data_IF_013303464297
#
_entry.id   IF_013303464297
#
_cell.length_a   1.000
_cell.length_b   1.000
_cell.length_c   1.000
_cell.angle_alpha   90.00
_cell.angle_beta   90.00
_cell.angle_gamma   90.00
#
_symmetry.space_group_name_H-M   'P 1'
#
loop_
_entity.id
_entity.type
_entity.pdbx_description
1 polymer ?
#
# COMPACT_ATOMS: atom_id res chain seq x y z
N UNK A 1 -2.98 -13.74 8.55
CA UNK A 1 -1.93 -13.45 7.30
C UNK A 1 -1.13 -12.21 7.87
N UNK A 2 0.21 -12.58 6.86
CA UNK A 2 1.12 -11.52 7.59
C UNK A 2 1.00 -10.46 6.58
N UNK A 3 0.55 -9.00 7.41
CA UNK A 3 -0.04 -7.75 6.79
C UNK A 3 1.27 -7.54 5.97
N UNK A 4 1.38 -7.90 4.81
CA UNK A 4 2.34 -6.94 3.90
C UNK A 4 2.55 -5.68 3.53
N UNK A 5 2.61 -4.46 4.83
CA UNK A 5 2.49 -3.42 4.58
C UNK A 5 3.28 -2.86 3.41
N UNK A 6 2.23 -2.47 2.88
CA UNK A 6 2.89 -2.02 1.36
C UNK A 6 2.98 0.04 1.49
N UNK A 7 4.54 0.49 1.34
CA UNK A 7 5.04 1.63 1.45
C UNK A 7 5.30 2.40 0.54
N UNK A 8 5.18 3.72 -0.17
CA UNK A 8 6.05 4.13 -0.56
C UNK A 8 6.73 5.64 -0.59
N UNK A 9 7.32 6.20 -1.22
CA UNK A 9 7.95 7.39 -0.88
C UNK A 9 7.63 8.66 -1.47
N UNK A 10 7.38 9.34 -0.24
CA UNK A 10 6.82 10.42 -0.38
C UNK A 10 7.49 11.37 -1.75
N UNK A 11 9.14 11.74 -1.84
CA UNK A 11 9.62 12.15 -2.37
C UNK A 11 10.27 11.77 -3.97
N UNK A 12 10.34 10.40 -3.99
CA UNK A 12 10.62 9.94 -5.48
C UNK A 12 9.18 9.04 -5.96
N UNK A 13 8.15 9.17 -5.17
CA UNK A 13 6.77 8.43 -5.66
C UNK A 13 7.11 6.53 -5.20
N UNK A 14 8.52 5.88 -5.23
CA UNK A 14 8.58 4.89 -5.45
C UNK A 14 7.59 3.86 -4.19
N UNK A 15 7.09 2.91 -4.78
CA UNK A 15 6.14 1.60 -3.71
C UNK A 15 7.40 0.30 -3.42
N UNK A 16 7.23 0.37 -2.19
CA UNK A 16 8.05 -0.66 -1.66
C UNK A 16 7.17 -1.15 -0.70
N UNK A 17 7.59 -3.22 -0.61
CA UNK A 17 7.36 -3.52 0.73
C UNK A 17 8.65 -3.66 1.97
N UNK A 18 8.13 -3.12 3.09
CA UNK A 18 9.46 -3.20 4.09
C UNK A 18 9.17 -4.38 4.88
N UNK A 19 10.43 -5.57 5.28
CA UNK A 19 9.90 -6.73 6.23
C UNK A 19 11.23 -6.12 7.75
N UNK A 20 11.94 -5.16 7.88
CA UNK A 20 12.31 -4.49 8.56
C UNK A 20 12.71 -3.17 8.29
N UNK A 21 12.91 -2.07 9.64
CA UNK A 21 13.28 -0.83 9.93
C UNK A 21 14.53 -0.69 9.56
N UNK A 22 15.22 0.34 8.25
CA UNK A 22 14.98 1.97 8.76
C UNK A 22 14.21 2.57 7.86
N UNK A 23 13.69 3.45 8.59
CA UNK A 23 12.77 4.62 7.92
C UNK A 23 13.51 5.67 6.16
N UNK A 24 13.90 4.43 6.05
CA UNK A 24 14.81 5.08 4.96
C UNK A 24 13.71 4.02 3.43
N UNK A 25 13.78 5.40 2.10
CA UNK A 25 13.20 5.09 0.97
C UNK A 25 14.46 3.96 0.57
N UNK A 26 14.58 3.04 -0.19
CA UNK A 26 15.23 2.00 -0.34
C UNK A 26 16.28 2.42 -2.15
N UNK A 27 15.11 3.49 -2.85
CA UNK A 27 15.56 3.99 -3.83
C UNK A 27 16.47 5.71 -3.96
N UNK A 28 15.97 6.23 -3.10
CA UNK A 28 16.51 8.01 -2.80
C UNK A 28 17.15 7.91 -1.94
N UNK A 29 17.44 7.07 -0.86
CA UNK A 29 17.57 7.37 0.76
C UNK A 29 17.23 8.23 1.46
N UNK A 30 15.71 8.96 1.15
CA UNK A 30 15.18 10.03 1.58
C UNK A 30 14.61 9.17 3.10
N UNK A 31 14.12 10.02 4.10
CA UNK A 31 13.37 8.93 5.10
C UNK A 31 11.43 9.77 4.94
N UNK A 32 12.03 10.20 3.91
CA UNK A 32 9.76 10.44 3.88
C UNK A 32 9.20 9.10 2.79
N UNK A 33 8.85 8.53 3.78
CA UNK A 33 8.16 7.07 3.82
C UNK A 33 6.69 7.44 4.45
N UNK A 34 6.10 6.94 3.72
CA UNK A 34 4.32 7.12 4.23
C UNK A 34 3.93 5.33 3.74
N UNK A 35 3.07 4.51 4.98
CA UNK A 35 2.18 3.93 4.21
C UNK A 35 1.33 3.78 3.25
N UNK A 36 1.34 2.94 2.24
CA UNK A 36 0.26 2.57 1.18
C UNK A 36 -1.09 2.26 1.55
N UNK A 37 -1.95 2.59 2.28
CA UNK A 37 -3.35 2.44 2.57
C UNK A 37 -4.24 2.27 1.63
N UNK A 38 -3.62 1.86 0.07
CA UNK A 38 -4.27 1.49 -1.04
C UNK A 38 -5.01 0.72 -0.35
N UNK A 39 -6.43 0.53 -0.31
CA UNK A 39 -7.31 -0.56 -0.72
C UNK A 39 -6.99 -1.39 -2.01
N UNK A 40 -6.81 -2.82 -2.19
CA UNK A 40 -6.42 -3.45 -3.04
C UNK A 40 -7.50 -3.37 -4.03
N UNK A 41 -6.93 -3.77 -5.65
CA UNK A 41 -8.23 -4.08 -6.56
C UNK A 41 -8.59 -4.54 -6.00
N UNK A 42 -8.52 -5.71 -5.02
CA UNK A 42 -9.32 -6.83 -4.63
C UNK A 42 -10.68 -6.09 -3.68
N UNK A 43 -9.84 -5.51 -2.64
CA UNK A 43 -11.02 -4.86 -1.84
C UNK A 43 -11.99 -3.70 -2.62
N UNK A 44 -11.43 -3.25 -3.51
CA UNK A 44 -13.18 -2.81 -4.65
C UNK A 44 -13.35 -3.48 -5.42
N UNK A 45 -12.99 -4.51 -5.94
CA UNK A 45 -13.98 -5.72 -6.05
C UNK A 45 -14.83 -6.33 -5.46
N UNK A 46 -14.87 -6.58 -4.20
CA UNK A 46 -15.50 -6.89 -3.17
C UNK A 46 -16.62 -6.53 -2.75
N UNK A 47 -16.49 -4.37 -2.93
CA UNK A 47 -17.44 -3.93 -2.66
C UNK A 47 -18.63 -3.79 -3.70
N UNK A 48 -18.37 -3.74 -5.14
CA UNK A 48 -18.77 -3.80 -6.69
C UNK A 48 -20.11 -5.27 -6.40
N UNK A 49 -19.09 -6.59 -6.01
CA UNK A 49 -20.38 -7.66 -5.84
C UNK A 49 -21.02 -7.95 -4.65
N UNK A 50 -21.29 -6.73 -3.54
CA UNK A 50 -22.24 -7.19 -2.77
C UNK A 50 -23.11 -6.29 -3.32
N UNK A 51 -23.23 -5.00 -4.05
CA UNK A 51 -23.98 -4.34 -4.39
C UNK A 51 -25.12 -4.78 -5.50
N UNK A 52 -24.74 -5.27 -6.08
CA UNK A 52 -25.50 -6.60 -7.42
C UNK A 52 -26.54 -7.27 -6.96
N UNK A 53 -26.24 -8.03 -5.20
CA UNK A 53 -27.23 -8.83 -4.62
C UNK A 53 -28.89 -8.65 -4.40
N UNK A 54 -29.09 -7.29 -4.24
CA UNK A 54 -30.05 -6.82 -4.57
C UNK A 54 -31.27 -6.10 -4.93
N UNK A 55 -30.67 -6.54 -6.67
CA UNK A 55 -31.70 -6.52 -7.74
C UNK A 55 -32.79 -7.51 -8.01
#
# INVERSE_FOLDING_TARGET
MPDKSKFWCASCKYKFERKFKPNLCPYCGKNNVEADKSRGAEDLLREVSEIGKDS
#
